data_IF_217666033942
#
_entry.id   IF_217666033942
#
_cell.length_a   1.000
_cell.length_b   1.000
_cell.length_c   1.000
_cell.angle_alpha   90.00
_cell.angle_beta   90.00
_cell.angle_gamma   90.00
#
_symmetry.space_group_name_H-M   'P 1'
#
loop_
_entity.id
_entity.type
_entity.pdbx_description
1 polymer ?
#
# COMPACT_ATOMS: atom_id res chain seq x y z
N UNK A 1 22.93 -17.59 -4.52
CA UNK A 1 21.67 -17.91 -4.77
C UNK A 1 20.72 -17.38 -5.79
N UNK A 2 19.97 -17.65 -6.34
CA UNK A 2 19.56 -16.78 -7.71
C UNK A 2 18.32 -16.80 -6.68
N UNK A 3 17.71 -15.59 -6.79
CA UNK A 3 16.21 -15.11 -6.08
C UNK A 3 15.31 -15.08 -7.52
N UNK A 4 13.85 -15.53 -7.05
CA UNK A 4 12.98 -14.85 -8.21
C UNK A 4 12.04 -14.11 -7.24
N UNK A 5 11.48 -13.23 -7.90
CA UNK A 5 10.37 -12.40 -7.18
C UNK A 5 9.25 -12.21 -7.86
N UNK A 6 8.23 -13.04 -7.15
CA UNK A 6 6.65 -12.93 -8.05
C UNK A 6 6.00 -11.23 -7.50
N UNK A 7 6.64 -11.05 -6.40
CA UNK A 7 5.63 -9.48 -5.70
C UNK A 7 6.68 -8.66 -5.26
N UNK A 8 5.62 -7.58 -5.25
CA UNK A 8 6.76 -6.38 -5.15
C UNK A 8 7.31 -5.98 -4.02
N UNK A 9 6.78 -6.27 -3.02
CA UNK A 9 7.24 -6.18 -1.62
C UNK A 9 8.50 -7.08 -1.30
N UNK A 10 8.91 -8.53 -1.50
CA UNK A 10 9.49 -9.09 -1.73
C UNK A 10 10.29 -8.21 -2.35
N UNK A 11 10.32 -8.14 -3.73
CA UNK A 11 11.01 -7.69 -4.32
C UNK A 11 12.11 -6.55 -3.73
N UNK A 12 11.56 -5.41 -3.21
CA UNK A 12 11.99 -4.60 -2.42
C UNK A 12 12.83 -5.03 -1.36
N UNK A 13 12.10 -5.68 -0.38
CA UNK A 13 13.27 -6.36 0.86
C UNK A 13 14.47 -7.03 0.28
N UNK A 14 14.23 -8.56 -0.49
CA UNK A 14 14.99 -8.92 -0.90
C UNK A 14 16.62 -8.15 -1.65
N UNK A 15 16.38 -6.41 -2.60
CA UNK A 15 17.05 -5.88 -3.31
C UNK A 15 17.28 -4.97 -1.89
N UNK A 16 16.78 -4.55 -0.79
CA UNK A 16 17.41 -3.71 0.26
C UNK A 16 18.40 -4.78 1.25
N UNK A 17 18.17 -6.32 1.33
CA UNK A 17 18.88 -7.22 1.46
C UNK A 17 20.57 -6.98 0.64
N UNK A 18 20.72 -6.73 -0.45
CA UNK A 18 21.88 -7.17 -1.41
C UNK A 18 21.47 -8.30 -2.38
N UNK A 19 20.38 -8.89 -2.38
CA UNK A 19 20.13 -9.89 -2.89
C UNK A 19 18.90 -10.19 -3.57
N UNK A 20 19.17 -8.44 -4.80
CA UNK A 20 18.00 -8.46 -5.67
C UNK A 20 17.83 -9.63 -6.59
N UNK A 21 16.51 -9.56 -7.08
CA UNK A 21 16.36 -10.78 -7.62
C UNK A 21 16.54 -10.65 -9.33
N UNK A 22 16.73 -11.73 -9.89
CA UNK A 22 17.25 -11.95 -11.07
C UNK A 22 16.22 -11.78 -12.17
N UNK A 23 15.22 -12.19 -11.70
CA UNK A 23 14.06 -12.27 -12.71
C UNK A 23 12.22 -11.44 -11.62
N UNK A 24 11.56 -10.92 -12.20
CA UNK A 24 11.22 -10.48 -11.43
C UNK A 24 9.58 -10.46 -12.03
N UNK A 25 8.29 -10.17 -10.95
CA UNK A 25 6.56 -10.06 -11.54
C UNK A 25 6.75 -8.23 -12.53
N UNK A 26 5.76 -8.51 -13.37
CA UNK A 26 5.11 -7.31 -14.10
C UNK A 26 4.94 -6.25 -13.11
N UNK A 27 4.83 -6.59 -12.07
CA UNK A 27 4.60 -5.60 -10.75
C UNK A 27 5.60 -4.72 -9.71
N UNK A 28 7.01 -5.41 -10.25
CA UNK A 28 7.93 -5.09 -9.15
C UNK A 28 8.74 -3.94 -10.29
N UNK A 29 8.31 -2.95 -9.71
CA UNK A 29 8.60 -1.34 -9.40
C UNK A 29 9.75 -0.47 -8.81
N UNK A 30 10.47 -1.46 -8.00
CA UNK A 30 10.92 -0.86 -6.87
C UNK A 30 12.08 -1.87 -6.54
N UNK A 31 13.88 -1.40 -6.27
CA UNK A 31 14.39 -0.36 -6.74
C UNK A 31 14.26 -0.16 -8.06
N UNK A 32 14.45 0.76 -8.72
CA UNK A 32 14.75 1.42 -10.07
C UNK A 32 15.86 -0.05 -11.22
N UNK A 33 16.57 -0.37 -10.18
CA UNK A 33 17.31 -1.12 -10.77
C UNK A 33 16.83 -2.70 -11.02
N UNK A 34 15.65 -3.02 -10.47
CA UNK A 34 14.92 -4.39 -10.94
C UNK A 34 13.97 -4.48 -12.03
N UNK A 35 13.46 -3.22 -12.77
CA UNK A 35 12.96 -2.72 -14.05
C UNK A 35 13.68 -3.38 -14.80
N UNK A 36 14.81 -3.21 -15.27
CA UNK A 36 15.51 -4.49 -16.25
C UNK A 36 15.27 -5.45 -16.51
N UNK A 37 14.83 -5.99 -15.60
CA UNK A 37 14.70 -7.83 -14.94
C UNK A 37 14.21 -8.36 -15.90
N UNK A 38 14.26 -9.35 -16.13
CA UNK A 38 12.76 -10.39 -17.01
C UNK A 38 11.76 -10.54 -16.12
N UNK A 39 10.72 -10.16 -16.89
CA UNK A 39 9.68 -10.07 -16.42
C UNK A 39 8.99 -11.89 -16.58
N UNK A 40 8.89 -12.44 -15.32
CA UNK A 40 8.03 -13.28 -15.64
C UNK A 40 6.54 -13.62 -15.36
N UNK A 41 5.99 -13.19 -15.55
CA UNK A 41 4.37 -12.87 -15.30
C UNK A 41 3.85 -11.89 -16.09
N UNK A 42 2.40 -11.74 -16.44
CA UNK A 42 1.70 -10.59 -17.28
C UNK A 42 0.21 -11.40 -16.74
N UNK A 43 -0.52 -10.19 -17.78
CA UNK A 43 -1.87 -10.45 -17.37
C UNK A 43 -2.33 -11.35 -18.62
N UNK A 44 -3.39 -12.31 -18.43
CA UNK A 44 -3.92 -13.31 -18.83
C UNK A 44 -4.67 -13.02 -20.20
N UNK A 45 -5.39 -11.69 -19.93
CA UNK A 45 -6.33 -11.00 -20.77
C UNK A 45 -4.78 -10.20 -22.19
N UNK A 46 -3.59 -10.48 -21.77
CA UNK A 46 -2.61 -10.14 -23.08
C UNK A 46 -1.96 -11.36 -23.83
N UNK A 47 -2.51 -12.04 -23.19
CA UNK A 47 -1.56 -13.54 -23.85
C UNK A 47 -2.34 -13.68 -25.32
N UNK A 48 -1.55 -13.14 -26.32
CA UNK A 48 -2.43 -13.56 -27.93
C UNK A 48 -2.96 -14.95 -27.75
N UNK A 49 -3.48 -14.86 -28.36
CA UNK A 49 -4.29 -16.28 -29.56
C UNK A 49 -2.97 -16.95 -30.31
N UNK A 50 -1.51 -17.28 -30.39
CA UNK A 50 -0.19 -17.22 -30.44
C UNK A 50 -0.66 -18.52 -30.20
N UNK A 51 -0.23 -19.80 -30.42
CA UNK A 51 0.06 -21.08 -29.91
C UNK A 51 1.22 -20.88 -28.82
N UNK A 52 2.32 -20.23 -29.42
CA UNK A 52 3.59 -20.06 -29.03
C UNK A 52 3.68 -19.10 -27.50
N UNK A 53 2.64 -18.01 -27.27
CA UNK A 53 2.56 -17.12 -25.87
C UNK A 53 1.96 -18.26 -25.35
N UNK A 54 1.12 -19.49 -25.33
CA UNK A 54 0.22 -20.16 -24.68
C UNK A 54 1.22 -21.19 -24.27
N UNK A 55 2.03 -22.00 -24.83
CA UNK A 55 2.78 -23.19 -24.24
C UNK A 55 3.69 -22.13 -23.25
N UNK A 56 4.22 -21.20 -23.20
CA UNK A 56 5.11 -21.00 -22.75
C UNK A 56 4.58 -20.69 -20.95
N UNK A 57 3.20 -20.98 -20.99
CA UNK A 57 2.34 -20.40 -19.89
C UNK A 57 2.52 -21.59 -19.29
N UNK A 58 3.00 -21.72 -17.99
CA UNK A 58 3.04 -22.78 -16.78
C UNK A 58 2.24 -22.91 -16.00
N UNK A 59 1.54 -21.74 -15.29
CA UNK A 59 0.63 -21.34 -14.45
C UNK A 59 0.18 -20.10 -14.65
N UNK A 60 -1.31 -20.47 -14.32
CA UNK A 60 -2.43 -18.81 -14.62
C UNK A 60 -3.18 -19.30 -13.72
N UNK A 61 -4.00 -17.50 -13.09
CA UNK A 61 -5.49 -18.03 -12.90
C UNK A 61 -6.66 -17.08 -13.95
N UNK A 62 -7.23 -16.68 -13.29
CA UNK A 62 -8.01 -15.75 -13.99
C UNK A 62 -7.48 -14.32 -14.83
N UNK A 63 -6.65 -13.71 -14.25
CA UNK A 63 -6.28 -12.69 -13.98
C UNK A 63 -4.64 -12.41 -14.35
N UNK A 64 -3.58 -13.94 -14.30
CA UNK A 64 -2.33 -13.68 -14.02
C UNK A 64 -1.87 -14.74 -14.88
N UNK A 65 -0.50 -14.71 -15.54
CA UNK A 65 0.05 -15.55 -16.03
C UNK A 65 1.19 -16.12 -15.58
N UNK A 66 2.08 -17.11 -15.26
CA UNK A 66 3.19 -17.43 -15.58
C UNK A 66 4.35 -17.96 -16.20
N UNK A 67 5.19 -17.38 -16.94
CA UNK A 67 6.54 -17.56 -17.79
C UNK A 67 7.18 -19.02 -17.33
N UNK A 68 6.38 -20.16 -17.82
CA UNK A 68 7.48 -21.12 -17.51
C UNK A 68 8.90 -21.20 -18.09
N UNK A 69 8.85 -20.99 -19.54
CA UNK A 69 10.32 -20.80 -19.69
C UNK A 69 11.37 -19.86 -19.45
N UNK A 70 10.99 -18.74 -18.92
CA UNK A 70 11.30 -17.02 -18.31
C UNK A 70 11.52 -17.65 -17.18
N UNK A 71 10.47 -18.50 -16.09
CA UNK A 71 11.17 -19.38 -14.74
C UNK A 71 12.08 -20.22 -14.74
N UNK A 72 12.56 -21.11 -15.89
CA UNK A 72 13.43 -21.97 -15.61
C UNK A 72 14.50 -21.80 -16.30
N UNK A 73 15.01 -20.65 -17.39
CA UNK A 73 15.71 -20.03 -17.50
C UNK A 73 16.45 -19.08 -16.30
N UNK A 74 15.65 -18.81 -15.33
CA UNK A 74 16.21 -17.81 -14.28
C UNK A 74 17.05 -18.66 -13.58
N UNK A 75 16.49 -20.37 -13.40
CA UNK A 75 16.89 -21.20 -12.53
C UNK A 75 17.14 -20.74 -11.08
N UNK A 76 15.97 -20.77 -10.61
CA UNK A 76 16.06 -20.26 -8.93
C UNK A 76 16.28 -20.92 -8.22
N UNK A 77 17.16 -20.41 -6.90
CA UNK A 77 17.41 -20.91 -5.45
C UNK A 77 15.68 -21.03 -4.42
N UNK A 78 15.18 -19.73 -4.71
CA UNK A 78 14.07 -19.20 -3.83
C UNK A 78 13.36 -18.72 -4.82
N UNK A 79 12.09 -18.85 -4.77
CA UNK A 79 10.97 -18.11 -5.38
C UNK A 79 10.40 -17.19 -4.55
N UNK A 80 9.98 -16.14 -4.16
CA UNK A 80 9.28 -15.06 -2.65
C UNK A 80 8.31 -14.90 -3.73
N UNK A 81 6.75 -15.14 -3.19
CA UNK A 81 5.70 -14.85 -3.56
C UNK A 81 4.69 -14.57 -2.32
N UNK A 82 3.51 -14.02 -2.49
CA UNK A 82 2.23 -14.06 -1.63
C UNK A 82 0.94 -14.60 -1.66
N UNK A 83 0.47 -14.79 -0.72
CA UNK A 83 -1.37 -15.82 -0.84
C UNK A 83 -2.35 -14.83 -0.13
N UNK A 84 -2.05 -12.91 0.08
CA UNK A 84 -3.06 -12.58 0.82
C UNK A 84 -4.19 -12.10 -0.80
N UNK A 85 -3.70 -11.73 -1.48
CA UNK A 85 -4.60 -10.86 -2.48
C UNK A 85 -4.10 -11.02 -4.11
N UNK A 86 -4.63 -12.08 -4.63
CA UNK A 86 -4.99 -12.19 -6.10
C UNK A 86 -4.86 -11.37 -6.87
N UNK A 87 -5.11 -9.90 -6.51
CA UNK A 87 -5.06 -8.70 -7.32
C UNK A 87 -3.61 -8.35 -7.68
N UNK A 88 -2.41 -8.26 -6.70
CA UNK A 88 -1.39 -8.06 -6.82
C UNK A 88 -0.16 -8.64 -6.84
N UNK A 89 -0.56 -9.71 -7.19
CA UNK A 89 0.84 -11.16 -7.11
C UNK A 89 -0.48 -12.89 -7.71
N UNK A 90 0.61 -13.39 -8.12
CA UNK A 90 0.53 -15.14 -7.99
C UNK A 90 0.54 -15.41 -7.10
N UNK A 91 -0.79 -16.13 -6.92
CA UNK A 91 -1.16 -16.74 -5.78
C UNK A 91 0.37 -17.98 -5.70
N UNK A 92 0.28 -18.42 -3.77
CA UNK A 92 1.60 -19.38 -3.44
C UNK A 92 1.49 -20.49 -4.40
N UNK A 93 0.30 -21.25 -4.31
CA UNK A 93 0.00 -22.51 -4.99
C UNK A 93 0.35 -22.43 -6.28
N UNK A 94 0.16 -21.50 -7.25
CA UNK A 94 0.55 -21.68 -8.78
C UNK A 94 2.06 -21.33 -8.66
N UNK A 95 2.86 -20.36 -8.18
CA UNK A 95 4.30 -20.47 -7.98
C UNK A 95 5.02 -22.21 -7.58
N UNK A 96 3.76 -22.70 -6.82
CA UNK A 96 4.72 -23.83 -6.08
C UNK A 96 4.10 -25.00 -7.39
N UNK A 97 3.11 -25.32 -7.66
CA UNK A 97 2.88 -25.80 -9.07
C UNK A 97 3.71 -25.70 -10.28
N UNK A 98 4.07 -24.67 -10.80
CA UNK A 98 5.14 -24.01 -11.30
C UNK A 98 6.50 -24.75 -11.39
N UNK A 99 7.08 -24.35 -10.07
CA UNK A 99 7.98 -25.19 -9.56
C UNK A 99 8.24 -26.81 -9.65
N UNK A 100 7.14 -27.55 -9.56
CA UNK A 100 6.88 -28.75 -9.37
C UNK A 100 6.81 -29.27 -11.12
N UNK A 101 5.80 -28.63 -11.66
CA UNK A 101 6.16 -28.97 -13.55
C UNK A 101 7.14 -28.88 -13.87
N UNK A 102 7.94 -27.88 -13.16
CA UNK A 102 9.41 -28.06 -14.18
C UNK A 102 10.46 -28.09 -13.72
N UNK A 103 10.30 -29.38 -12.62
CA UNK A 103 11.13 -30.32 -11.81
C UNK A 103 12.02 -29.35 -11.60
N UNK A 104 11.76 -28.15 -11.05
CA UNK A 104 13.23 -27.41 -10.15
C UNK A 104 13.11 -27.10 -8.77
N UNK A 105 14.30 -27.43 -8.16
CA UNK A 105 14.36 -27.54 -6.92
C UNK A 105 14.52 -26.12 -5.88
N UNK A 106 13.76 -25.22 -6.52
CA UNK A 106 13.85 -23.63 -5.66
C UNK A 106 12.81 -24.22 -4.65
N UNK A 107 12.88 -23.09 -3.25
CA UNK A 107 12.01 -23.51 -2.02
C UNK A 107 11.00 -21.90 -2.74
N UNK A 108 9.88 -22.50 -2.35
CA UNK A 108 9.03 -21.15 -2.12
C UNK A 108 8.19 -20.56 -1.27
N UNK A 109 8.72 -19.33 -0.86
CA UNK A 109 8.47 -18.53 0.52
C UNK A 109 7.21 -18.05 -0.39
N UNK A 110 6.52 -18.12 0.90
CA UNK A 110 5.22 -17.09 0.82
C UNK A 110 5.58 -15.89 2.17
N UNK A 111 5.04 -14.88 2.06
CA UNK A 111 5.82 -13.35 2.25
C UNK A 111 4.20 -12.54 3.10
N UNK A 112 3.01 -13.57 3.27
CA UNK A 112 1.95 -13.31 3.78
C UNK A 112 2.21 -12.00 5.19
N UNK A 113 1.60 -11.27 5.00
CA UNK A 113 0.99 -10.03 6.44
C UNK A 113 -0.28 -10.03 6.64
N UNK A 114 -0.58 -10.02 7.82
CA UNK A 114 -1.75 -9.88 8.31
C UNK A 114 -1.77 -8.04 8.68
N UNK A 115 -0.89 -8.14 9.71
CA UNK A 115 -0.82 -6.92 10.67
C UNK A 115 0.78 -6.46 10.17
N UNK A 116 1.15 -5.32 11.26
CA UNK A 116 2.35 -4.78 11.02
C UNK A 116 3.97 -5.96 11.45
N UNK A 117 3.53 -6.60 12.54
CA UNK A 117 4.71 -7.27 13.25
C UNK A 117 4.83 -8.80 11.90
N UNK A 118 3.96 -9.00 11.23
CA UNK A 118 3.91 -9.91 10.24
C UNK A 118 5.17 -8.95 9.04
N UNK A 119 4.83 -8.03 8.77
CA UNK A 119 5.27 -7.15 7.92
C UNK A 119 7.33 -7.65 8.00
N UNK A 120 7.49 -6.99 9.21
CA UNK A 120 8.21 -6.95 10.07
C UNK A 120 9.27 -8.45 10.00
N UNK A 121 8.59 -9.19 10.48
CA UNK A 121 8.95 -10.57 10.53
C UNK A 121 9.57 -11.09 8.96
N UNK A 122 8.82 -10.64 7.83
CA UNK A 122 8.90 -11.10 7.04
C UNK A 122 10.15 -10.52 6.01
N UNK A 123 10.55 -9.54 6.72
CA UNK A 123 12.00 -9.18 6.22
C UNK A 123 12.95 -10.19 6.87
N UNK A 124 12.97 -10.61 7.74
CA UNK A 124 14.21 -11.85 8.75
C UNK A 124 13.39 -13.33 8.15
N UNK A 125 12.33 -13.82 7.00
CA UNK A 125 12.27 -14.52 6.75
C UNK A 125 12.52 -14.44 5.49
N UNK A 126 12.57 -13.29 4.45
CA UNK A 126 13.42 -13.11 3.52
C UNK A 126 14.60 -13.00 3.24
N UNK A 127 15.32 -12.83 4.19
CA UNK A 127 17.06 -12.38 5.15
C UNK A 127 17.28 -13.69 5.09
N UNK A 128 16.86 -14.53 5.69
CA UNK A 128 17.27 -16.20 5.93
C UNK A 128 17.05 -16.98 4.82
N UNK A 129 16.10 -16.99 3.71
CA UNK A 129 15.70 -17.76 2.62
C UNK A 129 16.57 -17.19 1.75
N UNK A 130 17.21 -16.19 1.23
CA UNK A 130 18.39 -15.31 0.50
C UNK A 130 19.70 -15.62 1.07
N UNK A 131 20.01 -16.23 2.01
CA UNK A 131 21.10 -15.97 2.60
C UNK A 131 21.82 -14.48 2.99
N UNK A 132 20.53 -14.16 3.37
CA UNK A 132 21.04 -12.18 4.35
C UNK A 132 20.77 -11.89 5.36
N UNK A 133 20.82 -12.89 6.31
CA UNK A 133 20.40 -13.02 7.76
C UNK A 133 20.53 -11.64 8.47
N UNK A 134 22.50 -11.07 8.65
CA UNK A 134 22.83 -10.56 9.12
C UNK A 134 22.54 -8.84 8.48
N UNK A 135 22.14 -8.51 7.54
CA UNK A 135 21.81 -7.79 6.94
C UNK A 135 20.31 -7.51 7.16
N UNK A 136 19.21 -8.70 7.44
CA UNK A 136 17.91 -8.57 7.63
C UNK A 136 17.69 -8.51 9.09
N UNK A 137 18.62 -8.83 10.14
CA UNK A 137 18.46 -8.85 10.92
C UNK A 137 19.09 -6.66 11.35
N UNK A 138 20.14 -6.51 10.75
CA UNK A 138 20.29 -4.71 10.65
C UNK A 138 19.44 -3.61 10.34
N UNK A 139 18.93 -3.93 9.43
CA UNK A 139 17.41 -3.79 8.81
C UNK A 139 16.59 -3.68 9.93
N UNK A 140 16.19 -4.31 10.44
CA UNK A 140 14.83 -5.08 11.24
C UNK A 140 15.38 -3.86 12.27
N UNK A 141 16.60 -3.96 13.12
CA UNK A 141 16.98 -3.13 14.29
C UNK A 141 16.24 -1.44 13.27
N UNK A 142 17.19 -1.36 12.64
CA UNK A 142 16.62 0.35 11.89
C UNK A 142 15.59 0.54 12.34
N UNK A 143 14.41 -0.57 11.16
CA UNK A 143 13.00 -0.02 11.14
C UNK A 143 12.30 0.30 12.82
N UNK A 144 12.72 -1.11 13.22
CA UNK A 144 12.23 -0.61 14.71
C UNK A 144 12.64 0.35 15.86
N UNK A 145 13.45 0.83 15.46
CA UNK A 145 14.31 2.00 16.12
C UNK A 145 13.19 3.20 15.60
N UNK A 146 13.01 3.29 14.37
CA UNK A 146 12.36 4.10 13.19
C UNK A 146 11.28 3.90 14.05
N UNK A 147 10.33 3.18 14.26
CA UNK A 147 8.92 3.02 14.86
C UNK A 147 8.83 3.56 16.02
N UNK A 148 9.32 3.30 17.08
CA UNK A 148 10.02 3.93 18.48
C UNK A 148 10.09 4.84 18.31
N UNK A 149 11.39 6.07 17.55
CA UNK A 149 11.01 7.28 17.24
C UNK A 149 9.70 8.07 16.87
N UNK A 150 8.77 7.46 15.85
CA UNK A 150 7.53 7.90 15.61
C UNK A 150 6.65 7.83 16.82
N UNK A 151 6.22 6.43 17.80
CA UNK A 151 5.89 6.66 18.97
C UNK A 151 5.90 7.43 20.03
N UNK A 152 7.65 7.72 20.28
CA UNK A 152 7.78 8.40 21.11
C UNK A 152 7.62 10.10 21.04
N UNK A 153 7.16 10.72 19.74
CA UNK A 153 7.23 11.75 19.32
C UNK A 153 5.68 12.16 18.90
N UNK A 154 4.68 11.42 19.46
CA UNK A 154 3.47 11.21 18.92
C UNK A 154 2.88 11.77 20.59
N UNK A 155 2.23 12.76 20.90
CA UNK A 155 1.07 13.29 22.37
C UNK A 155 1.02 11.27 22.84
N UNK A 156 1.77 11.67 24.29
CA UNK A 156 1.51 10.52 25.14
C UNK A 156 -0.56 10.68 25.62
N UNK A 157 -0.67 9.71 25.53
CA UNK A 157 -2.43 9.56 26.29
C UNK A 157 -2.17 8.82 27.42
N UNK A 158 -1.04 9.02 28.23
CA UNK A 158 -0.97 8.43 29.20
C UNK A 158 -1.83 8.75 30.41
N UNK A 159 -2.34 7.83 31.11
CA UNK A 159 -3.60 8.15 32.18
C UNK A 159 -3.52 9.09 33.54
N UNK A 160 -3.62 10.14 33.43
CA UNK A 160 -3.27 11.26 34.01
C UNK A 160 -3.09 12.87 32.99
N UNK A 161 -2.71 12.37 32.07
CA UNK A 161 -2.33 13.74 30.95
C UNK A 161 -4.13 14.25 31.02
N UNK A 162 -4.29 15.84 31.21
CA UNK A 162 -5.67 16.26 30.39
C UNK A 162 -5.01 16.41 28.61
N UNK A 163 -4.92 15.43 28.21
CA UNK A 163 -4.05 15.36 26.72
C UNK A 163 -5.07 15.62 25.82
N UNK A 164 -4.77 15.80 24.75
CA UNK A 164 -5.62 16.07 23.80
C UNK A 164 -6.38 14.70 23.26
N UNK A 165 -7.85 14.16 22.98
CA UNK A 165 -8.32 13.06 22.46
C UNK A 165 -7.56 12.58 21.26
N UNK A 166 -7.14 11.55 20.70
CA UNK A 166 -6.55 11.35 19.85
C UNK A 166 -7.61 11.11 18.76
N UNK A 167 -6.59 12.13 17.58
CA UNK A 167 -7.68 12.43 16.38
C UNK A 167 -8.01 11.28 15.31
N UNK A 168 -9.14 10.94 15.24
CA UNK A 168 -9.94 10.13 14.26
C UNK A 168 -9.73 10.26 13.37
N UNK A 169 -9.13 8.85 12.58
CA UNK A 169 -8.10 9.06 11.46
C UNK A 169 -8.96 8.01 10.26
N UNK A 170 -9.35 8.31 9.31
CA UNK A 170 -9.96 6.75 8.35
C UNK A 170 -8.70 7.08 7.15
N UNK A 171 -8.38 5.89 7.06
CA UNK A 171 -7.61 5.59 5.81
C UNK A 171 -8.48 5.00 4.70
N UNK A 172 -8.75 4.69 3.66
CA UNK A 172 -9.41 4.36 2.13
C UNK A 172 -8.01 4.21 1.27
N UNK A 173 -8.27 2.38 1.34
CA UNK A 173 -7.41 1.95 -0.03
C UNK A 173 -8.23 1.61 -1.08
N UNK A 174 -9.79 2.41 -1.38
CA UNK A 174 -10.52 1.93 -2.23
C UNK A 174 -11.37 3.18 -2.61
N UNK A 175 -12.02 3.50 -3.45
CA UNK A 175 -12.72 4.40 -2.98
C UNK A 175 -14.45 4.07 -3.95
N UNK A 176 -14.43 2.58 -4.79
CA UNK A 176 -15.89 2.68 -5.56
C UNK A 176 -15.53 1.02 -6.00
N UNK A 177 -16.10 0.31 -4.76
CA UNK A 177 -17.12 0.51 -3.47
C UNK A 177 -16.21 1.24 -2.55
N UNK A 178 -16.42 1.99 -1.84
CA UNK A 178 -15.55 2.81 -0.59
C UNK A 178 -15.07 1.82 0.48
N UNK A 179 -13.72 1.36 0.78
CA UNK A 179 -13.01 0.02 1.12
C UNK A 179 -12.05 0.86 1.97
N UNK A 180 -12.09 0.40 3.82
CA UNK A 180 -11.26 1.13 4.22
C UNK A 180 -10.10 0.25 4.30
N UNK A 181 -8.42 0.97 4.82
CA UNK A 181 -7.35 0.39 4.65
C UNK A 181 -7.59 -0.85 6.18
N UNK A 182 -7.17 -1.88 5.85
CA UNK A 182 -6.97 -2.98 6.93
C UNK A 182 -6.06 -3.47 7.02
N UNK A 183 -5.80 -4.65 7.07
CA UNK A 183 -3.88 -5.39 8.07
C UNK A 183 -3.34 -4.54 8.81
N UNK A 184 -2.16 -3.85 8.40
CA UNK A 184 -1.07 -3.30 9.17
C UNK A 184 -1.67 -2.11 8.98
N UNK A 185 -2.50 -1.77 8.54
CA UNK A 185 -3.03 -0.09 8.40
C UNK A 185 -3.40 0.25 10.11
N UNK A 186 -4.55 -0.51 10.49
CA UNK A 186 -4.76 0.09 11.66
C UNK A 186 -3.24 0.49 12.70
N UNK A 187 -2.49 -0.71 12.81
CA UNK A 187 -1.12 -0.60 13.86
C UNK A 187 -0.56 0.75 13.11
N UNK A 188 -0.51 1.10 11.87
CA UNK A 188 0.19 2.11 11.45
C UNK A 188 -0.07 3.89 11.98
N UNK A 189 -2.03 3.23 11.90
CA UNK A 189 -2.55 5.09 12.72
C UNK A 189 -2.52 4.96 14.00
N UNK A 190 -2.38 3.74 14.88
CA UNK A 190 -2.43 3.66 16.25
C UNK A 190 -0.82 4.05 16.72
N UNK A 191 0.18 3.61 15.82
CA UNK A 191 1.28 4.08 16.62
C UNK A 191 2.10 5.99 15.88
N UNK A 192 1.26 6.19 14.95
CA UNK A 192 1.04 7.70 14.47
C UNK A 192 0.47 7.66 15.34
N UNK A 193 -0.07 8.02 16.54
CA UNK A 193 -0.69 8.71 17.29
C UNK A 193 -2.52 8.90 17.08
N UNK A 194 -2.78 8.23 16.12
CA UNK A 194 -4.24 8.17 15.64
C UNK A 194 -5.29 7.01 16.39
N UNK A 195 -6.82 7.47 16.37
CA UNK A 195 -7.71 6.39 16.33
C UNK A 195 -7.94 6.03 14.87
N UNK A 196 -8.35 4.49 14.76
CA UNK A 196 -8.62 3.72 13.86
C UNK A 196 -9.90 3.17 14.02
N UNK A 197 -11.16 3.84 14.16
CA UNK A 197 -12.10 3.57 14.35
C UNK A 197 -13.02 2.65 13.26
N UNK A 198 -12.44 2.57 11.89
CA UNK A 198 -13.40 1.91 11.04
C UNK A 198 -12.95 0.46 10.64
N UNK A 199 -11.51 -0.23 11.20
CA UNK A 199 -11.16 -1.17 10.79
C UNK A 199 -10.25 -1.55 12.65
N UNK A 200 -10.15 -2.87 12.48
CA UNK A 200 -9.27 -2.85 13.78
C UNK A 200 -7.91 -4.29 13.31
N UNK A 201 -6.88 -3.79 13.66
CA UNK A 201 -5.49 -4.39 13.30
C UNK A 201 -5.78 -6.28 12.71
N UNK A 202 -4.93 -6.27 11.97
CA UNK A 202 -5.26 -8.08 11.36
C UNK A 202 -6.60 -7.63 10.61
N UNK A 203 -7.63 -7.21 10.41
CA UNK A 203 -8.96 -7.09 9.73
C UNK A 203 -8.79 -6.68 8.22
N UNK A 204 -9.19 -7.76 7.63
CA UNK A 204 -8.32 -7.49 5.94
C UNK A 204 -9.15 -6.11 5.41
N UNK A 205 -9.28 -5.32 4.42
CA UNK A 205 -9.52 -4.42 3.78
C UNK A 205 -10.83 -4.36 3.68
N UNK A 206 -12.36 -4.06 3.89
CA UNK A 206 -13.58 -3.81 3.55
C UNK A 206 -14.32 -3.29 3.38
N UNK A 207 -15.76 -3.32 2.81
CA UNK A 207 -16.17 -1.77 2.10
C UNK A 207 -16.99 -1.31 3.33
N UNK A 208 -16.84 -0.06 3.43
CA UNK A 208 -17.27 0.97 4.78
C UNK A 208 -18.49 1.52 3.58
N UNK A 209 -19.33 2.15 4.46
CA UNK A 209 -20.63 2.94 4.26
C UNK A 209 -20.58 4.43 4.27
N UNK A 210 -20.60 5.23 3.28
CA UNK A 210 -20.61 6.85 3.67
C UNK A 210 -20.71 6.92 4.95
N UNK A 211 -22.82 6.34 5.39
CA UNK A 211 -23.09 7.12 6.60
C UNK A 211 -21.99 6.17 7.89
N UNK A 212 -21.09 5.09 7.61
CA UNK A 212 -20.81 5.20 8.84
C UNK A 212 -19.61 5.96 8.78
N UNK A 213 -18.93 6.37 7.93
CA UNK A 213 -17.74 7.36 7.79
C UNK A 213 -17.89 8.82 8.55
N UNK A 214 -19.35 9.14 8.05
CA UNK A 214 -20.03 10.24 9.28
C UNK A 214 -19.91 10.28 9.80
N UNK A 215 -20.65 8.94 10.68
CA UNK A 215 -20.88 8.77 12.06
C UNK A 215 -19.52 8.23 12.78
N UNK A 216 -18.58 7.94 12.17
CA UNK A 216 -17.11 8.06 12.68
C UNK A 216 -16.62 9.36 13.42
N UNK A 217 -17.00 9.90 12.47
CA UNK A 217 -16.41 11.87 11.71
C UNK A 217 -14.88 11.78 12.05
N UNK A 218 -14.38 11.15 11.20
CA UNK A 218 -13.18 11.48 10.79
C UNK A 218 -12.17 12.92 10.69
N UNK A 219 -10.97 13.28 11.85
CA UNK A 219 -10.51 14.41 11.87
C UNK A 219 -9.41 14.48 10.57
N UNK A 220 -8.92 13.15 10.31
CA UNK A 220 -8.20 13.20 8.91
C UNK A 220 -8.57 12.06 8.08
N UNK A 221 -8.64 12.25 6.96
CA UNK A 221 -8.70 11.07 6.01
C UNK A 221 -7.23 10.91 5.07
N UNK A 222 -7.24 9.70 4.96
CA UNK A 222 -6.25 9.88 3.68
C UNK A 222 -6.81 8.38 2.51
N UNK A 223 -6.08 8.98 1.16
CA UNK A 223 -6.95 8.19 0.68
C UNK A 223 -6.01 7.90 -0.58
N UNK A 224 -5.42 6.32 -0.56
CA UNK A 224 -4.05 5.23 -1.22
C UNK A 224 -4.71 4.47 -1.85
N UNK A 225 -5.53 4.36 -3.10
CA UNK A 225 -6.10 3.25 -3.66
C UNK A 225 -4.92 2.69 -4.47
N UNK A 226 -5.49 1.00 -4.22
CA UNK A 226 -4.23 0.61 -4.89
C UNK A 226 -4.46 0.28 -6.26
N UNK A 227 -2.63 0.55 -6.63
CA UNK A 227 -2.57 0.96 -7.97
C UNK A 227 -2.07 2.10 -8.77
N UNK A 228 -2.81 2.85 -7.71
CA UNK A 228 -2.08 4.63 -7.73
C UNK A 228 -0.94 5.15 -7.46
N UNK A 229 -0.67 5.96 -7.87
CA UNK A 229 0.37 7.14 -7.51
C UNK A 229 -0.52 7.86 -6.70
N UNK A 230 0.31 9.31 -6.52
CA UNK A 230 0.10 10.27 -5.83
C UNK A 230 -0.69 10.97 -6.36
N UNK A 231 -0.90 10.58 -8.13
CA UNK A 231 -1.83 11.93 -8.53
C UNK A 231 -3.12 11.13 -9.24
N UNK A 232 -3.15 9.68 -8.88
CA UNK A 232 -3.70 9.14 -9.41
C UNK A 232 -5.49 8.75 -7.91
N UNK A 233 -4.44 8.89 -6.79
CA UNK A 233 -4.83 9.04 -5.78
C UNK A 233 -5.88 10.22 -5.00
N UNK A 234 -4.96 11.50 -5.73
CA UNK A 234 -5.85 12.75 -5.00
C UNK A 234 -6.58 13.03 -6.24
N UNK A 235 -6.91 12.13 -7.13
CA UNK A 235 -8.51 12.56 -8.06
C UNK A 235 -9.65 11.30 -7.67
N UNK A 236 -8.97 10.30 -6.94
CA UNK A 236 -10.03 9.57 -6.71
C UNK A 236 -10.48 10.14 -5.40
N UNK A 237 -9.71 10.78 -4.60
CA UNK A 237 -9.98 11.59 -3.04
C UNK A 237 -11.02 12.51 -3.57
N UNK A 238 -10.06 13.40 -4.15
CA UNK A 238 -11.72 14.21 -5.25
C UNK A 238 -12.79 14.24 -5.44
N UNK A 239 -12.91 13.02 -6.17
CA UNK A 239 -14.39 12.62 -6.45
C UNK A 239 -15.11 11.62 -5.84
N UNK A 240 -14.36 11.00 -4.72
CA UNK A 240 -14.95 10.74 -3.63
C UNK A 240 -15.58 11.78 -2.52
N UNK A 241 -15.05 13.12 -2.33
CA UNK A 241 -15.27 14.29 -1.69
C UNK A 241 -16.52 14.65 -2.17
N UNK A 242 -16.61 14.23 -3.63
CA UNK A 242 -18.26 15.21 -3.82
C UNK A 242 -19.49 14.43 -3.45
N UNK A 243 -19.22 13.12 -3.08
CA UNK A 243 -20.40 12.19 -2.95
C UNK A 243 -20.68 12.62 -1.36
N UNK A 244 -22.15 12.47 -1.89
CA UNK A 244 -22.49 12.75 -0.05
C UNK A 244 -22.70 11.51 0.73
N UNK A 245 -22.25 11.75 2.39
CA UNK A 245 -22.26 12.71 2.98
C UNK A 245 -20.66 13.57 3.44
N UNK A 246 -19.99 13.40 2.34
CA UNK A 246 -18.57 13.78 2.60
C UNK A 246 -18.57 15.23 3.44
N UNK A 247 -19.16 16.03 2.73
CA UNK A 247 -19.29 16.80 2.81
C UNK A 247 -19.27 17.86 4.46
N UNK A 248 -19.87 16.81 5.01
CA UNK A 248 -20.25 17.16 6.97
C UNK A 248 -18.89 16.83 7.67
N UNK A 249 -18.05 16.13 7.35
CA UNK A 249 -16.69 15.31 7.57
C UNK A 249 -15.93 16.01 7.96
N UNK A 250 -15.68 16.02 9.53
CA UNK A 250 -14.50 16.75 10.28
C UNK A 250 -13.49 17.39 9.43
N UNK A 251 -12.67 16.11 9.02
CA UNK A 251 -11.57 16.24 8.05
C UNK A 251 -11.49 17.07 7.01
N UNK A 252 -13.16 17.06 5.99
CA UNK A 252 -13.33 18.05 5.07
C UNK A 252 -13.78 19.11 5.21
N UNK A 253 -14.42 19.63 6.57
CA UNK A 253 -13.63 21.11 7.30
C UNK A 253 -12.87 21.52 7.08
N UNK A 254 -11.59 20.57 7.85
CA UNK A 254 -10.66 21.42 8.15
C UNK A 254 -9.76 21.44 7.10
N UNK A 255 -9.87 20.65 5.83
CA UNK A 255 -8.85 20.93 4.84
C UNK A 255 -7.85 19.56 5.34
N UNK A 256 -7.97 18.94 5.55
CA UNK A 256 -7.00 17.62 6.44
C UNK A 256 -7.52 16.10 5.79
N UNK A 257 -7.66 16.21 4.25
CA UNK A 257 -8.19 15.58 3.49
C UNK A 257 -6.45 15.13 2.71
N UNK A 258 -5.98 14.26 2.59
CA UNK A 258 -4.86 13.53 2.07
C UNK A 258 -4.89 12.99 0.86
N UNK A 259 -4.50 12.99 -0.20
CA UNK A 259 -3.87 11.70 -1.15
C UNK A 259 -2.48 10.63 -0.53
N UNK A 260 -2.48 9.58 -0.68
CA UNK A 260 -1.26 9.53 -0.62
C UNK A 260 -0.71 8.23 -1.54
N UNK A 261 0.09 8.10 -2.15
CA UNK A 261 0.51 6.68 -3.11
C UNK A 261 0.40 5.50 -2.70
N UNK A 262 -1.01 4.94 -3.46
CA UNK A 262 -1.48 3.78 -3.09
C UNK A 262 -0.24 2.34 -3.31
N UNK A 263 0.43 2.64 -4.58
CA UNK A 263 1.43 1.64 -5.16
C UNK A 263 2.89 1.41 -4.63
N UNK A 264 3.58 2.87 -4.07
CA UNK A 264 4.50 2.71 -3.69
C UNK A 264 4.43 2.90 -2.06
N UNK A 265 3.46 3.31 -1.54
CA UNK A 265 3.35 3.02 0.18
C UNK A 265 2.27 2.44 0.51
N UNK A 266 1.16 3.01 0.61
CA UNK A 266 0.42 2.20 1.78
C UNK A 266 -0.36 0.84 1.27
N UNK A 267 -0.25 0.61 -0.08
CA UNK A 267 -0.67 -1.19 0.08
C UNK A 267 0.72 -1.88 -0.23
N UNK A 268 1.97 -1.12 0.25
CA UNK A 268 3.25 -1.97 0.30
C UNK A 268 3.66 -2.42 1.81
N UNK A 269 3.26 -3.70 1.78
CA UNK A 269 4.00 -4.42 2.82
C UNK A 269 5.59 -4.87 3.04
N UNK A 270 6.23 -4.14 2.42
CA UNK A 270 8.28 -3.91 2.67
C UNK A 270 8.36 -3.60 3.90
N UNK A 271 10.04 -3.44 4.27
CA UNK A 271 10.60 -2.39 5.01
C UNK A 271 10.02 -0.81 4.92
N UNK A 272 9.48 -1.01 3.39
CA UNK A 272 8.76 1.06 3.60
C UNK A 272 7.48 1.13 3.92
N UNK A 273 6.92 0.20 4.70
CA UNK A 273 6.25 0.53 5.89
C UNK A 273 5.92 1.20 6.63
N UNK A 274 7.36 1.69 7.31
CA UNK A 274 7.54 2.89 8.29
C UNK A 274 8.04 3.76 7.33
N UNK A 275 7.98 3.94 6.49
CA UNK A 275 7.92 5.45 5.39
C UNK A 275 6.46 5.39 5.16
N UNK A 276 5.27 5.03 5.24
CA UNK A 276 4.17 5.00 5.23
C UNK A 276 3.81 5.26 6.84
N UNK A 277 4.26 4.95 7.80
CA UNK A 277 3.95 5.23 9.03
C UNK A 277 4.33 6.41 9.62
N UNK A 278 5.70 6.76 9.48
CA UNK A 278 6.25 8.25 9.02
C UNK A 278 5.03 9.49 8.45
N UNK A 279 5.11 8.60 7.28
CA UNK A 279 4.01 9.73 6.62
C UNK A 279 2.32 9.95 6.98
N UNK A 280 2.04 9.11 7.93
CA UNK A 280 0.81 9.50 8.81
C UNK A 280 0.99 10.10 9.78
N UNK A 281 2.05 10.05 10.28
CA UNK A 281 2.79 10.57 11.56
C UNK A 281 2.67 11.83 11.26
N UNK A 282 3.10 12.50 10.14
CA UNK A 282 3.13 14.00 10.04
C UNK A 282 1.88 14.25 9.33
N UNK A 283 0.74 13.31 8.85
CA UNK A 283 -0.36 14.36 8.76
C UNK A 283 -1.56 14.57 9.20
N UNK A 284 -1.23 13.24 10.61
CA UNK A 284 -1.80 13.39 11.61
C UNK A 284 -1.72 14.50 12.61
N UNK A 285 -0.39 14.86 12.82
CA UNK A 285 0.72 15.92 13.96
C UNK A 285 1.51 16.76 12.96
N UNK A 286 1.13 17.54 12.02
CA UNK A 286 1.68 18.44 11.10
C UNK A 286 2.76 19.43 12.11
N UNK A 287 2.34 19.49 13.51
CA UNK A 287 3.41 20.67 14.45
C UNK A 287 4.64 20.00 14.48
N UNK A 288 4.38 18.33 14.89
CA UNK A 288 5.63 17.40 15.47
C UNK A 288 6.42 17.15 14.28
N UNK A 289 5.75 16.86 12.99
CA UNK A 289 6.44 16.05 12.09
C UNK A 289 6.76 16.96 10.78
N UNK A 290 7.79 16.35 10.12
CA UNK A 290 7.99 17.45 8.95
C UNK A 290 6.84 16.68 7.77
N UNK A 291 6.70 17.76 6.94
CA UNK A 291 5.92 16.98 5.90
C UNK A 291 6.64 15.70 5.04
N UNK A 292 5.59 15.02 4.54
CA UNK A 292 6.46 13.78 3.94
C UNK A 292 6.45 13.83 2.97
N UNK A 293 6.82 15.12 1.82
CA UNK A 293 7.41 15.56 0.41
C UNK A 293 6.33 15.06 -0.16
N UNK A 294 7.30 14.48 -1.22
CA UNK A 294 5.81 13.96 -2.88
C UNK A 294 5.21 12.56 -2.30
N UNK A 295 5.46 11.57 -1.26
CA UNK A 295 4.35 10.77 -0.50
C UNK A 295 3.05 10.93 -0.76
N UNK A 296 2.84 11.99 -0.35
CA UNK A 296 1.56 12.54 0.28
C UNK A 296 1.09 13.78 -0.27
N UNK A 297 -0.28 14.19 -0.98
CA UNK A 297 -0.74 15.70 -0.95
C UNK A 297 -2.14 16.22 -0.37
N UNK A 298 -1.89 17.41 -0.07
CA UNK A 298 -3.15 17.86 0.42
C UNK A 298 -4.44 17.63 -0.74
N UNK A 299 -5.47 17.10 -0.76
CA UNK A 299 -6.26 17.04 -1.31
C UNK A 299 -7.50 18.67 -1.13
N UNK A 300 -7.31 19.99 -1.68
CA UNK A 300 -8.16 21.16 -1.32
C UNK A 300 -9.71 20.69 -1.87
N UNK A 301 -10.23 20.76 -0.82
CA UNK A 301 -11.89 20.41 -1.24
C UNK A 301 -12.13 22.11 -2.15
N UNK A 302 -12.58 21.92 -3.41
CA UNK A 302 -13.09 22.92 -4.09
C UNK A 302 -14.17 23.45 -3.27
N UNK A 303 -14.61 24.46 -2.19
CA UNK A 303 -15.38 24.35 -2.08
C UNK A 303 -16.67 25.80 -3.10
N UNK A 304 -16.99 25.25 -3.85
CA UNK A 304 -17.97 25.63 -4.79
C UNK A 304 -18.29 27.27 -5.16
N UNK A 305 -17.57 28.48 -5.26
CA UNK A 305 -17.77 29.64 -5.86
C UNK A 305 -19.49 29.23 -5.07
N UNK A 306 -20.37 29.94 -4.57
CA UNK A 306 -21.64 30.23 -4.25
C UNK A 306 -22.01 31.03 -5.49
N UNK A 307 -22.78 30.71 -6.75
CA UNK A 307 -23.02 31.66 -7.55
C UNK A 307 -24.08 32.65 -6.95
N UNK A 308 -23.04 33.85 -6.50
CA UNK A 308 -23.48 35.51 -6.48
C UNK A 308 -24.88 35.62 -7.95
N UNK A 309 -26.07 35.64 -6.95
CA UNK A 309 -27.02 35.87 -8.23
C UNK A 309 -26.85 37.24 -8.36
N UNK A 310 -26.18 37.38 -9.74
CA UNK A 310 -25.63 38.56 -10.42
C UNK A 310 -27.39 39.56 -10.54
N UNK A 311 -27.53 40.99 -9.76
CA UNK A 311 -27.71 41.92 -9.51
C UNK A 311 -28.28 42.53 -10.74
N UNK A 312 -29.42 42.09 -10.76
CA UNK A 312 -30.16 42.84 -12.27
C UNK A 312 -30.29 44.42 -12.21
N UNK A 313 -29.14 45.49 -12.28
CA UNK A 313 -29.08 46.71 -12.00
C UNK A 313 -30.47 46.97 -13.67
N UNK A 314 -31.48 46.91 -13.40
CA UNK A 314 -33.00 47.70 -14.62
C UNK A 314 -31.99 49.25 -14.30
N UNK A 315 -31.75 49.54 -15.80
CA UNK A 315 -32.22 50.85 -15.83
C UNK A 315 -32.76 51.02 -17.12
N UNK A 316 -33.95 51.61 -16.11
CA UNK A 316 -34.79 52.32 -17.27
C UNK A 316 -34.56 53.72 -17.79
N UNK A 317 -34.65 54.77 -18.90
CA UNK A 317 -34.74 55.72 -18.72
C UNK A 317 -34.76 56.10 -20.45
N UNK A 318 -35.45 56.82 -20.77
CA UNK A 318 -36.16 57.78 -21.64
C UNK A 318 -35.64 57.66 -23.00
#
# INVERSE_FOLDING_TARGET
>A
MSVVSLFPSATEVAAALGAAPVAVSHQCDHPPSVTDRPTLTGLVSELDDDPESVERVVAHDDVYYLDGDALAAADPDVVLTQGVCAVCALDERLAREAVERLDLKAAVLDVHADDLDDVLVNVERIGEAVGRRDAATALRTDLDARIEAVGDAVPSTAAGSRGAARPRVAVFDWTDPLRHGGLWVPDLIDIAGGEAGLAAAGERSGTVSPTAVRDFDPEVIVVGPCGYDVAGAERAATELLDRKPFGSVSAVRDDRVYAMDGTAYLNRHSHRVVDTLEALAAVIHPDRFEHPGEKVRNVSVNRGRTDEPGGSSGQASE
#
